data_IF_501776728844
#
_entry.id   IF_501776728844
#
_cell.length_a   1.000
_cell.length_b   1.000
_cell.length_c   1.000
_cell.angle_alpha   90.00
_cell.angle_beta   90.00
_cell.angle_gamma   90.00
#
_symmetry.space_group_name_H-M   'P 1'
#
loop_
_entity.id
_entity.type
_entity.pdbx_description
1 polymer ?
#
# COMPACT_ATOMS: atom_id res chain seq x y z
N UNK A 1 30.73 34.49 10.35
CA UNK A 1 29.18 34.55 10.47
C UNK A 1 28.70 33.81 8.90
N UNK A 2 28.51 33.02 9.20
CA UNK A 2 27.82 32.63 7.64
C UNK A 2 26.41 32.29 8.04
N UNK A 3 24.94 33.42 7.38
CA UNK A 3 24.43 32.99 7.61
C UNK A 3 23.71 31.63 6.36
N UNK A 4 22.89 30.51 7.23
CA UNK A 4 22.42 29.77 6.00
C UNK A 4 21.15 30.20 6.03
N UNK A 5 20.80 30.97 4.83
CA UNK A 5 19.58 31.17 3.71
C UNK A 5 18.77 29.65 4.20
N UNK A 6 18.09 30.17 4.95
CA UNK A 6 16.46 29.14 4.64
C UNK A 6 15.86 28.92 3.58
N UNK A 7 16.30 27.96 2.99
CA UNK A 7 15.83 27.72 1.38
C UNK A 7 14.51 27.67 2.02
N UNK A 8 13.46 28.45 2.06
CA UNK A 8 11.96 28.12 1.27
C UNK A 8 11.60 26.52 1.33
N UNK A 9 11.14 26.24 2.41
CA UNK A 9 10.70 24.93 1.76
C UNK A 9 9.42 24.91 1.51
N UNK A 10 9.50 25.05 0.04
CA UNK A 10 7.94 25.03 -0.61
C UNK A 10 7.60 23.67 -0.51
N UNK A 11 6.47 23.83 0.77
CA UNK A 11 5.80 22.36 0.98
C UNK A 11 4.67 22.55 -0.16
N UNK A 12 5.01 21.95 -1.28
CA UNK A 12 3.93 21.59 -2.45
C UNK A 12 2.55 21.07 -1.18
N UNK A 13 1.71 21.75 -1.48
CA UNK A 13 -0.02 21.23 -0.75
C UNK A 13 -0.25 19.76 -1.18
N UNK A 14 0.55 18.87 0.18
CA UNK A 14 0.51 17.76 0.00
C UNK A 14 -0.33 17.15 -0.56
N UNK A 15 -0.63 16.29 -1.89
CA UNK A 15 -1.48 15.61 -2.37
C UNK A 15 -2.60 14.83 -1.42
N UNK A 16 -3.79 14.79 -2.08
CA UNK A 16 -4.75 13.95 -1.02
C UNK A 16 -4.88 12.73 -1.26
N UNK A 17 -4.12 12.42 -2.61
CA UNK A 17 -3.40 10.89 -2.83
C UNK A 17 -2.29 10.19 -1.42
N UNK A 18 -1.70 11.65 -1.57
CA UNK A 18 -0.38 10.90 -0.46
C UNK A 18 -0.95 11.00 1.24
N UNK A 19 -2.08 11.81 1.34
CA UNK A 19 -2.59 11.29 2.60
C UNK A 19 -3.71 10.27 2.69
N UNK A 20 -3.79 9.78 1.76
CA UNK A 20 -4.48 8.72 1.18
C UNK A 20 -3.70 7.61 1.56
N UNK A 21 -2.76 7.45 1.30
CA UNK A 21 -1.62 6.23 1.10
C UNK A 21 -1.00 6.65 2.83
N UNK A 22 -0.74 7.54 3.43
CA UNK A 22 -0.40 7.49 4.70
C UNK A 22 -1.35 6.98 5.86
N UNK A 23 -2.86 7.40 5.60
CA UNK A 23 -3.88 6.94 6.31
C UNK A 23 -4.15 5.29 6.34
N UNK A 24 -4.06 5.05 4.96
CA UNK A 24 -4.05 3.30 4.76
C UNK A 24 -2.83 2.78 5.63
N UNK A 25 -1.44 3.23 5.28
CA UNK A 25 -0.69 2.47 6.30
C UNK A 25 -0.79 2.37 7.69
N UNK A 26 -0.86 3.88 8.53
CA UNK A 26 -1.33 3.81 9.67
C UNK A 26 -2.74 2.90 10.44
N UNK A 27 -3.62 2.94 9.43
CA UNK A 27 -4.99 1.96 9.27
C UNK A 27 -4.35 0.55 9.68
N UNK A 28 -3.41 0.30 8.94
CA UNK A 28 -2.74 -1.16 8.61
C UNK A 28 -1.88 -1.92 10.15
N UNK A 29 -1.16 -1.05 10.69
CA UNK A 29 -0.03 -0.89 12.17
C UNK A 29 -1.32 -1.06 12.93
N UNK A 30 -2.53 0.26 12.75
CA UNK A 30 -3.49 -0.37 13.84
C UNK A 30 -4.75 -1.12 13.75
N UNK A 31 -4.41 -2.18 13.11
CA UNK A 31 -5.38 -3.47 12.92
C UNK A 31 -6.78 -2.72 12.56
N UNK A 32 -6.78 -1.32 11.79
CA UNK A 32 -7.97 -1.12 11.45
C UNK A 32 -8.52 -1.93 9.70
N UNK A 33 -10.06 -2.05 10.16
CA UNK A 33 -10.85 -2.25 8.59
C UNK A 33 -10.66 -0.51 7.74
N UNK A 34 -11.03 -1.07 6.48
CA UNK A 34 -10.93 -0.24 5.53
C UNK A 34 -12.40 0.37 5.48
N UNK A 35 -13.10 -0.73 6.30
CA UNK A 35 -14.43 -0.10 6.58
C UNK A 35 -14.54 1.43 7.99
N UNK A 36 -13.66 0.75 8.79
CA UNK A 36 -13.24 1.52 9.97
C UNK A 36 -12.56 3.17 9.68
N UNK A 37 -11.54 3.02 8.07
CA UNK A 37 -11.20 4.03 7.71
C UNK A 37 -11.89 4.73 7.30
N UNK A 38 -12.97 4.47 6.34
CA UNK A 38 -14.01 5.52 5.84
C UNK A 38 -15.06 5.97 6.46
N UNK A 39 -15.57 5.72 7.85
CA UNK A 39 -16.04 6.33 8.67
C UNK A 39 -15.04 7.49 9.25
N UNK A 40 -14.06 7.18 8.98
CA UNK A 40 -13.14 8.47 9.63
C UNK A 40 -13.33 9.46 8.56
N UNK A 41 -13.88 10.84 8.74
CA UNK A 41 -14.79 11.98 7.06
C UNK A 41 -13.56 12.13 6.42
N UNK A 42 -12.51 11.75 6.54
CA UNK A 42 -11.53 12.15 5.88
C UNK A 42 -11.73 11.83 4.18
N UNK A 43 -11.82 10.48 3.92
CA UNK A 43 -11.89 9.80 2.50
C UNK A 43 -12.93 8.97 2.55
N UNK A 44 -13.65 9.36 1.45
CA UNK A 44 -14.59 8.28 0.88
C UNK A 44 -14.16 6.83 0.92
N UNK A 45 -15.07 5.59 1.01
CA UNK A 45 -14.84 4.41 0.59
C UNK A 45 -14.00 3.75 -0.58
N UNK A 46 -14.74 4.35 -1.60
CA UNK A 46 -14.83 4.53 -2.89
C UNK A 46 -12.99 4.75 -3.58
N UNK A 47 -12.48 5.88 -2.76
CA UNK A 47 -11.11 6.87 -3.13
C UNK A 47 -10.30 5.46 -2.26
N UNK A 48 -10.41 5.03 -1.25
CA UNK A 48 -9.47 3.86 -0.64
C UNK A 48 -9.97 2.88 -1.30
N UNK A 49 -10.86 2.12 -1.95
CA UNK A 49 -10.88 1.14 -2.91
C UNK A 49 -10.33 1.21 -4.20
N UNK A 50 -10.48 2.57 -4.86
CA UNK A 50 -9.82 2.79 -5.74
C UNK A 50 -7.95 2.91 -5.90
N UNK A 51 -7.62 3.35 -4.63
CA UNK A 51 -6.51 3.25 -4.22
C UNK A 51 -5.82 1.70 -3.92
N UNK A 52 -6.42 1.33 -3.16
CA UNK A 52 -5.71 -0.15 -2.93
C UNK A 52 -5.95 -1.10 -4.43
N UNK A 53 -6.90 -0.92 -5.54
CA UNK A 53 -7.07 -1.76 -6.54
C UNK A 53 -6.48 -1.12 -7.40
N UNK A 54 -5.74 0.01 -7.88
CA UNK A 54 -4.07 0.49 -8.58
C UNK A 54 -3.05 0.16 -7.98
N UNK A 55 -2.83 -0.17 -7.00
CA UNK A 55 -1.61 -0.70 -6.22
C UNK A 55 -1.68 -2.17 -6.81
N UNK A 56 -3.18 -2.66 -6.24
CA UNK A 56 -2.96 -4.39 -6.70
C UNK A 56 -2.89 -4.69 -8.22
N UNK A 57 -3.54 -4.13 -9.12
CA UNK A 57 -3.25 -3.85 -10.70
C UNK A 57 -2.19 -3.75 -11.04
N UNK A 58 -1.14 -2.69 -10.77
CA UNK A 58 0.01 -2.54 -10.62
C UNK A 58 0.75 -3.79 -10.24
N UNK A 59 1.27 -4.26 -9.07
CA UNK A 59 1.21 -5.57 -8.60
C UNK A 59 1.51 -7.09 -9.76
N UNK A 60 0.00 -6.97 -10.00
CA UNK A 60 -0.19 -7.93 -11.27
C UNK A 60 0.16 -8.03 -12.26
N UNK A 61 0.44 -6.73 -12.85
CA UNK A 61 1.15 -6.27 -14.15
C UNK A 61 2.64 -6.35 -14.22
N UNK A 62 2.56 -6.27 -13.03
CA UNK A 62 4.43 -6.31 -12.44
C UNK A 62 4.99 -7.39 -12.28
N UNK A 63 4.28 -8.37 -11.93
CA UNK A 63 4.34 -10.11 -11.53
C UNK A 63 4.00 -11.02 -13.15
N UNK A 64 3.52 -10.51 -13.88
CA UNK A 64 3.37 -10.27 -14.88
C UNK A 64 3.81 -10.47 -16.31
N UNK A 65 4.48 -9.31 -16.24
CA UNK A 65 5.92 -8.93 -17.40
C UNK A 65 6.83 -9.76 -16.70
N UNK A 66 7.30 -10.18 -15.23
CA UNK A 66 8.47 -11.60 -14.77
C UNK A 66 8.08 -12.66 -15.39
N UNK A 67 6.74 -12.84 -15.32
CA UNK A 67 6.81 -14.40 -15.92
C UNK A 67 6.65 -14.84 -17.20
N UNK A 68 6.52 -13.39 -18.29
CA UNK A 68 6.19 -13.39 -19.64
C UNK A 68 8.01 -13.30 -19.72
N UNK A 69 8.85 -12.82 -19.07
CA UNK A 69 10.44 -12.67 -19.22
C UNK A 69 10.98 -14.20 -19.00
N UNK A 70 10.15 -15.25 -18.29
CA UNK A 70 10.45 -16.60 -18.07
C UNK A 70 11.21 -16.63 -16.47
N UNK A 71 10.84 -15.48 -15.79
CA UNK A 71 11.09 -15.49 -14.48
C UNK A 71 10.74 -16.09 -13.65
N UNK A 72 10.83 -17.24 -12.53
CA UNK A 72 9.61 -17.70 -11.21
C UNK A 72 9.65 -17.05 -9.93
N UNK A 73 8.74 -15.85 -9.93
CA UNK A 73 8.54 -15.08 -8.87
C UNK A 73 8.36 -15.59 -7.33
N UNK A 74 7.64 -16.86 -7.74
CA UNK A 74 7.41 -17.74 -6.80
C UNK A 74 8.04 -18.85 -6.73
N UNK A 75 9.17 -18.92 -5.84
CA UNK A 75 9.89 -20.08 -5.33
C UNK A 75 9.12 -21.46 -4.82
N UNK A 76 8.82 -22.08 -5.87
CA UNK A 76 8.02 -23.45 -5.44
C UNK A 76 9.17 -24.45 -3.90
N UNK A 77 8.94 -23.50 -3.01
CA UNK A 77 9.14 -24.21 -1.93
C UNK A 77 8.21 -25.00 -1.28
N UNK A 78 8.88 -26.37 -0.58
CA UNK A 78 8.06 -27.48 -0.24
C UNK A 78 6.69 -26.15 0.44
N UNK A 79 5.41 -26.35 0.13
CA UNK A 79 4.22 -25.69 1.02
C UNK A 79 4.45 -26.34 2.48
N UNK A 80 3.99 -25.11 3.10
CA UNK A 80 4.30 -25.32 4.45
C UNK A 80 2.85 -26.49 4.74
N UNK A 81 3.34 -27.46 5.54
CA UNK A 81 2.98 -28.73 5.55
C UNK A 81 1.69 -28.01 6.95
N UNK A 82 0.39 -28.42 6.31
CA UNK A 82 -0.96 -28.03 6.93
C UNK A 82 -0.57 -28.89 8.19
N UNK A 83 -0.88 -28.28 9.31
CA UNK A 83 -0.98 -28.91 10.91
C UNK A 83 -2.34 -30.56 10.59
N UNK A 84 -2.11 -31.73 10.94
CA UNK A 84 -2.91 -32.69 10.80
C UNK A 84 -4.14 -32.27 11.64
N UNK A 85 -4.98 -32.24 11.24
CA UNK A 85 -6.54 -31.92 12.11
C UNK A 85 -6.56 -32.38 12.83
N UNK A 86 -6.59 -32.52 14.00
CA UNK A 86 -6.80 -33.53 15.36
C UNK A 86 -8.68 -33.80 14.73
N UNK A 87 -8.93 -35.15 15.24
CA UNK A 87 -10.20 -36.07 14.82
C UNK A 87 -10.78 -35.15 16.59
#
# INVERSE_FOLDING_TARGET
MNEIDEAGTDREPESDGAKLEQALVEAHYLGLSLRALAANRNFRYAAITASVCELLIGWARFVGDRLQAGEQPFVSGPAPRRPPRKK
#
